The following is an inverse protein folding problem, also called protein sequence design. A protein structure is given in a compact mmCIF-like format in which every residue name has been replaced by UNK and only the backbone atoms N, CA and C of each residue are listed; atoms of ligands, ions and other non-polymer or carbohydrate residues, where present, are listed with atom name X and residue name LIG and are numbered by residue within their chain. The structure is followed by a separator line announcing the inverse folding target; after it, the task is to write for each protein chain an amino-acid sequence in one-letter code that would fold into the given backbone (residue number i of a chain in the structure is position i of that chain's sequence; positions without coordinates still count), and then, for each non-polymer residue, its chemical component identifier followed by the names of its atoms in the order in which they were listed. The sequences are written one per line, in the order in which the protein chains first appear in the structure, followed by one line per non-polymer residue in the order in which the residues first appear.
data_IF_687877280365
#
_entry.id   IF_687877280365
#
_cell.length_a   1.000
_cell.length_b   1.000
_cell.length_c   1.000
_cell.angle_alpha   90.00
_cell.angle_beta   90.00
_cell.angle_gamma   90.00
#
_symmetry.space_group_name_H-M   'P 1'
#
loop_
_entity.id
_entity.type
_entity.pdbx_description
1 polymer ?
#
# COMPACT_ATOMS: atom_id res chain seq x y z
N UNK A 1 31.23 -58.84 27.43
CA UNK A 1 29.82 -57.24 27.31
C UNK A 1 30.16 -56.78 29.10
N UNK A 2 30.57 -55.78 29.22
CA UNK A 2 31.11 -55.61 31.07
C UNK A 2 31.67 -54.44 30.95
N UNK A 3 31.73 -53.08 29.73
CA UNK A 3 32.38 -52.07 29.91
C UNK A 3 31.68 -51.25 29.47
N UNK A 4 30.75 -51.44 28.43
CA UNK A 4 29.64 -49.71 28.25
C UNK A 4 28.51 -49.57 29.23
N UNK A 5 28.36 -50.22 30.49
CA UNK A 5 27.74 -50.04 31.61
C UNK A 5 28.23 -48.76 32.14
N UNK A 6 29.51 -48.78 32.88
CA UNK A 6 29.76 -48.20 34.05
C UNK A 6 30.49 -46.76 33.18
N UNK A 7 29.87 -46.73 32.33
CA UNK A 7 30.59 -44.80 31.34
C UNK A 7 29.08 -44.19 31.79
N UNK A 8 27.74 -45.05 31.19
CA UNK A 8 26.80 -44.55 31.41
C UNK A 8 26.61 -43.94 32.76
N UNK A 9 26.83 -44.35 33.58
CA UNK A 9 26.55 -44.29 35.61
C UNK A 9 27.41 -42.81 35.81
N UNK A 10 28.38 -43.32 35.23
CA UNK A 10 29.51 -41.56 35.78
C UNK A 10 29.10 -40.06 34.77
N UNK A 11 28.07 -40.44 33.56
CA UNK A 11 27.72 -39.44 32.92
C UNK A 11 26.22 -38.90 33.19
N UNK A 12 25.56 -39.89 33.64
CA UNK A 12 24.30 -39.80 34.63
C UNK A 12 24.81 -38.98 36.04
N UNK A 13 25.49 -39.34 36.65
CA UNK A 13 25.83 -38.93 38.30
C UNK A 13 26.46 -36.90 37.81
N UNK A 14 26.87 -36.77 36.65
CA UNK A 14 27.33 -35.44 36.25
C UNK A 14 26.01 -34.45 36.12
N UNK A 15 25.07 -34.88 35.39
CA UNK A 15 23.62 -34.44 35.06
C UNK A 15 22.94 -34.26 36.18
N UNK A 16 23.10 -35.20 36.76
CA UNK A 16 22.17 -34.84 38.59
C UNK A 16 23.21 -33.79 39.65
N UNK A 17 24.18 -33.15 39.13
CA UNK A 17 24.72 -32.22 39.86
C UNK A 17 23.72 -30.79 39.90
N UNK A 18 22.62 -30.69 39.13
CA UNK A 18 22.43 -29.24 38.76
C UNK A 18 20.98 -28.56 39.51
N UNK A 19 20.50 -30.46 40.05
CA UNK A 19 18.80 -30.07 41.14
C UNK A 19 19.65 -29.99 42.16
N UNK A 20 19.62 -28.88 42.51
CA UNK A 20 19.99 -28.64 44.27
C UNK A 20 18.30 -27.76 44.75
N UNK A 21 17.33 -28.48 45.29
CA UNK A 21 15.91 -28.30 45.93
C UNK A 21 15.99 -27.55 46.85
N UNK A 22 16.56 -26.77 47.28
CA UNK A 22 17.00 -25.88 48.54
C UNK A 22 17.29 -24.50 48.53
N UNK A 23 16.19 -23.99 48.00
CA UNK A 23 16.20 -22.35 47.37
C UNK A 23 14.13 -21.99 49.02
N UNK A 24 14.88 -21.93 50.07
CA UNK A 24 13.66 -21.31 50.71
C UNK A 24 13.33 -20.00 50.47
N UNK A 25 11.96 -19.90 50.65
CA UNK A 25 11.16 -18.32 50.88
C UNK A 25 11.41 -17.82 51.18
N UNK A 26 12.34 -16.26 51.03
CA UNK A 26 12.29 -15.76 51.36
C UNK A 26 11.35 -14.19 51.36
N UNK A 27 10.20 -13.75 52.07
CA UNK A 27 9.43 -12.34 51.47
C UNK A 27 10.41 -11.76 51.73
N UNK A 28 10.76 -10.58 50.26
CA UNK A 28 11.86 -9.27 50.80
C UNK A 28 10.35 -8.18 50.14
N UNK A 29 9.74 -7.75 50.67
CA UNK A 29 8.93 -6.59 49.91
C UNK A 29 10.05 -5.42 49.63
N UNK A 30 9.86 -4.82 48.27
CA UNK A 30 10.62 -4.04 47.96
C UNK A 30 9.29 -2.90 46.41
N UNK A 31 9.40 -2.19 46.79
CA UNK A 31 8.47 -0.91 46.09
C UNK A 31 9.14 -1.00 44.72
N UNK A 32 8.41 -1.08 43.54
CA UNK A 32 8.82 -1.08 42.37
C UNK A 32 7.33 0.22 41.90
N UNK A 33 7.90 1.43 41.93
CA UNK A 33 7.34 2.36 41.24
C UNK A 33 7.49 2.07 39.83
N UNK A 34 6.26 2.02 39.20
CA UNK A 34 6.05 1.83 37.93
C UNK A 34 6.36 2.73 36.82
N UNK A 35 7.09 2.83 35.92
CA UNK A 35 7.91 3.61 35.08
C UNK A 35 7.01 2.71 34.09
N UNK A 36 6.67 3.37 33.20
CA UNK A 36 5.89 3.59 31.81
C UNK A 36 6.87 3.13 30.69
N UNK A 37 7.03 1.79 29.96
CA UNK A 37 8.22 1.53 29.25
C UNK A 37 7.39 2.54 27.74
N UNK A 38 8.26 3.42 27.10
CA UNK A 38 8.26 4.17 25.89
C UNK A 38 8.29 3.42 24.40
N UNK A 39 9.08 2.30 24.84
CA UNK A 39 9.64 1.83 23.96
C UNK A 39 8.89 0.46 22.85
N UNK A 40 7.59 0.21 22.84
CA UNK A 40 6.70 -0.56 22.34
C UNK A 40 6.29 -0.36 20.66
N UNK A 41 7.02 0.90 20.17
CA UNK A 41 6.23 1.68 19.07
C UNK A 41 7.55 1.04 17.82
N UNK A 42 9.01 0.65 18.23
CA UNK A 42 9.86 0.81 17.51
C UNK A 42 10.34 -0.36 16.96
N UNK A 43 9.97 -1.69 17.55
CA UNK A 43 10.27 -2.75 17.30
C UNK A 43 9.26 -3.53 16.44
N UNK A 44 8.40 -3.02 16.43
CA UNK A 44 6.95 -3.45 15.01
C UNK A 44 7.42 -3.34 13.98
N UNK A 45 7.91 -2.06 13.76
CA UNK A 45 8.12 -1.98 12.12
C UNK A 45 9.06 -2.27 10.91
N UNK A 46 10.21 -3.08 12.14
CA UNK A 46 11.30 -4.24 11.52
C UNK A 46 10.36 -5.55 10.88
N UNK A 47 9.46 -6.00 11.86
CA UNK A 47 8.97 -7.41 11.55
C UNK A 47 8.13 -7.45 10.35
N UNK A 48 7.43 -6.45 10.63
CA UNK A 48 5.96 -5.78 9.69
C UNK A 48 6.91 -6.18 8.24
N UNK A 49 7.99 -5.26 7.54
CA UNK A 49 8.66 -5.02 6.40
C UNK A 49 8.47 -6.99 5.64
N UNK A 50 8.85 -7.72 6.29
CA UNK A 50 9.49 -9.01 5.91
C UNK A 50 8.05 -10.00 5.82
N UNK A 51 6.75 -9.45 6.98
CA UNK A 51 5.55 -10.01 6.38
C UNK A 51 4.57 -9.86 5.50
N UNK A 52 4.49 -8.23 5.60
CA UNK A 52 3.97 -7.62 4.32
C UNK A 52 4.77 -8.35 2.82
N UNK A 53 6.25 -8.55 2.83
CA UNK A 53 6.61 -9.37 1.83
C UNK A 53 6.13 -10.80 1.20
N UNK A 54 5.10 -11.27 2.70
CA UNK A 54 5.34 -12.89 2.63
C UNK A 54 3.26 -12.66 2.08
N UNK A 55 2.90 -11.80 2.85
CA UNK A 55 1.48 -11.72 2.69
C UNK A 55 1.44 -10.94 0.91
N UNK A 56 2.06 -10.24 0.58
CA UNK A 56 2.30 -9.59 -1.07
C UNK A 56 2.34 -10.82 -2.01
N UNK A 57 3.18 -11.48 -1.42
CA UNK A 57 3.30 -12.72 -2.27
C UNK A 57 2.26 -13.76 -2.67
N UNK A 58 1.21 -13.64 -1.76
CA UNK A 58 0.46 -14.60 -1.72
C UNK A 58 -1.14 -13.79 -2.06
N UNK A 59 -1.06 -12.35 -2.36
CA UNK A 59 -2.12 -11.90 -2.96
C UNK A 59 -2.12 -11.72 -4.36
N UNK A 60 -0.87 -11.68 -4.84
CA UNK A 60 -0.90 -11.20 -6.09
C UNK A 60 -1.68 -12.35 -7.15
N UNK A 61 -1.84 -13.84 -6.88
CA UNK A 61 -2.15 -14.43 -7.58
C UNK A 61 -3.86 -14.11 -7.82
N UNK A 62 -4.38 -13.83 -6.57
CA UNK A 62 -5.98 -13.31 -6.17
C UNK A 62 -6.05 -11.74 -7.02
N UNK A 63 -5.41 -11.14 -7.08
CA UNK A 63 -5.50 -9.89 -7.13
C UNK A 63 -6.13 -10.04 -8.91
N UNK A 64 -5.30 -10.62 -9.95
CA UNK A 64 -5.70 -11.26 -10.79
C UNK A 64 -6.62 -11.69 -11.56
N UNK A 65 -7.29 -12.65 -10.70
CA UNK A 65 -8.94 -13.57 -11.06
C UNK A 65 -9.99 -12.49 -10.68
N UNK A 66 -9.99 -11.54 -9.91
CA UNK A 66 -11.17 -11.10 -9.04
C UNK A 66 -11.21 -9.89 -10.11
N UNK A 67 -12.43 -9.66 -11.03
CA UNK A 67 -12.71 -8.81 -11.79
C UNK A 67 -13.08 -7.38 -11.19
N UNK A 68 -12.24 -6.94 -10.76
CA UNK A 68 -12.53 -5.80 -10.04
C UNK A 68 -13.27 -4.36 -10.53
N UNK A 69 -14.38 -4.49 -10.43
CA UNK A 69 -15.67 -4.30 -11.33
C UNK A 69 -16.34 -4.40 -9.64
N UNK A 70 -15.87 -3.03 -8.60
CA UNK A 70 -16.51 -2.91 -7.45
C UNK A 70 -18.39 -2.34 -7.61
N UNK A 71 -18.64 -2.63 -9.10
CA UNK A 71 -20.51 -2.42 -9.44
C UNK A 71 -20.95 -3.45 -8.68
N UNK A 72 -20.07 -4.86 -8.96
CA UNK A 72 -21.28 -5.74 -8.42
C UNK A 72 -21.39 -5.77 -6.46
N UNK A 73 -20.47 -4.94 -6.29
CA UNK A 73 -21.49 -4.62 -4.43
C UNK A 73 -21.76 -3.94 -4.40
N UNK A 74 -22.53 -2.79 -5.27
CA UNK A 74 -23.61 -1.98 -5.64
C UNK A 74 -25.22 -2.70 -5.83
N UNK A 75 -24.87 -4.11 -6.46
CA UNK A 75 -26.15 -4.39 -6.79
C UNK A 75 -26.84 -4.84 -5.61
N UNK A 76 -26.46 -5.68 -4.49
CA UNK A 76 -26.74 -6.15 -3.39
C UNK A 76 -27.45 -4.99 -2.34
N UNK A 77 -27.59 -3.65 -2.26
CA UNK A 77 -28.40 -2.96 -1.45
C UNK A 77 -29.32 -2.21 -1.88
N UNK A 78 -29.71 -2.33 -3.10
CA UNK A 78 -31.36 -1.57 -3.17
C UNK A 78 -32.62 -2.18 -3.82
N UNK A 79 -33.36 -2.41 -3.68
CA UNK A 79 -34.66 -2.83 -3.62
C UNK A 79 -35.16 -2.49 -5.06
N UNK A 80 -35.27 -2.60 -6.21
CA UNK A 80 -36.12 -1.87 -7.15
C UNK A 80 -36.83 -0.91 -6.98
N UNK A 81 -36.07 -0.24 -7.64
CA UNK A 81 -36.85 1.43 -7.92
C UNK A 81 -35.91 1.69 -9.44
N UNK A 82 -37.31 1.63 -10.50
CA UNK A 82 -37.46 2.13 -11.42
C UNK A 82 -37.37 3.71 -12.03
N UNK A 83 -36.05 3.86 -12.84
CA UNK A 83 -35.96 5.07 -13.09
C UNK A 83 -36.27 6.29 -12.44
N UNK A 84 -35.70 7.15 -11.91
CA UNK A 84 -35.57 8.31 -11.88
C UNK A 84 -34.06 9.12 -11.77
N UNK A 85 -34.18 9.86 -12.67
CA UNK A 85 -32.22 10.40 -12.75
C UNK A 85 -32.66 11.67 -11.67
N UNK A 86 -31.60 11.38 -10.83
CA UNK A 86 -31.33 12.15 -9.92
C UNK A 86 -30.18 13.01 -10.66
N UNK A 87 -30.62 13.74 -11.19
CA UNK A 87 -29.52 14.96 -12.16
C UNK A 87 -28.88 15.80 -10.82
N UNK A 88 -27.57 15.54 -11.21
CA UNK A 88 -26.39 15.62 -9.98
C UNK A 88 -26.20 17.59 -10.71
N UNK A 89 -27.08 18.74 -10.57
CA UNK A 89 -26.97 19.90 -10.97
C UNK A 89 -25.09 20.26 -10.39
N UNK A 90 -24.73 20.09 -11.40
CA UNK A 90 -23.33 20.62 -10.91
C UNK A 90 -21.71 19.99 -11.06
N UNK A 91 -21.52 18.80 -11.38
CA UNK A 91 -20.45 18.20 -12.24
C UNK A 91 -20.27 18.75 -13.75
N UNK A 92 -18.96 19.58 -13.89
CA UNK A 92 -18.82 20.09 -15.16
C UNK A 92 -18.62 19.05 -16.31
N UNK A 93 -19.08 19.04 -17.31
CA UNK A 93 -18.64 17.97 -18.41
C UNK A 93 -17.75 17.41 -18.26
N UNK A 94 -16.87 16.41 -18.11
CA UNK A 94 -15.94 15.48 -18.29
C UNK A 94 -15.20 16.32 -19.22
N UNK A 95 -13.99 16.99 -18.33
CA UNK A 95 -12.82 17.14 -19.54
C UNK A 95 -12.89 15.96 -20.51
N UNK A 96 -12.35 16.30 -22.04
CA UNK A 96 -12.17 15.39 -23.12
C UNK A 96 -10.85 14.37 -22.37
N UNK A 97 -10.86 12.93 -22.32
CA UNK A 97 -9.88 12.32 -21.54
C UNK A 97 -8.52 13.24 -22.65
N UNK A 98 -8.13 13.11 -22.07
CA UNK A 98 -6.44 13.32 -23.17
C UNK A 98 -6.24 12.05 -24.30
N UNK A 99 -5.83 12.68 -25.42
CA UNK A 99 -5.74 11.92 -26.40
C UNK A 99 -4.15 10.80 -25.73
N UNK A 100 -4.84 9.89 -25.89
CA UNK A 100 -4.03 8.56 -25.46
C UNK A 100 -3.14 8.56 -26.26
N UNK A 101 -1.40 9.17 -25.26
CA UNK A 101 -0.29 8.71 -26.50
C UNK A 101 -0.46 7.42 -26.78
N UNK A 102 -0.43 7.08 -28.52
CA UNK A 102 -0.06 5.74 -29.08
C UNK A 102 0.97 5.31 -28.72
N UNK A 103 1.32 4.36 -27.83
CA UNK A 103 2.54 4.43 -27.35
C UNK A 103 3.03 2.59 -28.27
N UNK A 104 4.23 3.17 -29.11
CA UNK A 104 4.86 2.37 -30.05
C UNK A 104 5.71 1.39 -29.02
N UNK A 105 5.07 0.29 -29.36
CA UNK A 105 5.62 -0.98 -28.87
C UNK A 105 7.01 -1.01 -29.25
N UNK A 106 8.14 -1.12 -28.48
CA UNK A 106 9.38 -1.17 -29.18
C UNK A 106 9.61 -2.83 -29.91
N UNK A 107 10.20 -2.48 -31.22
CA UNK A 107 10.11 -3.72 -32.42
C UNK A 107 11.77 -4.13 -32.58
N UNK A 108 12.20 -3.73 -30.92
CA UNK A 108 14.28 -3.58 -31.26
C UNK A 108 14.17 -4.80 -30.10
N UNK A 109 15.53 -5.37 -30.44
CA UNK A 109 16.62 -6.29 -29.74
C UNK A 109 16.56 -5.46 -28.46
N UNK A 110 17.11 -5.99 -26.82
CA UNK A 110 17.13 -5.27 -25.49
C UNK A 110 18.60 -4.82 -26.13
N UNK A 111 19.51 -5.50 -27.08
CA UNK A 111 20.42 -4.54 -27.10
C UNK A 111 20.49 -3.19 -27.37
N UNK A 112 18.99 -2.82 -28.63
CA UNK A 112 18.75 -2.01 -29.33
C UNK A 112 18.34 -0.35 -28.24
N UNK A 113 17.38 -1.40 -27.57
CA UNK A 113 17.05 -0.70 -26.13
C UNK A 113 17.42 -0.17 -25.84
N UNK A 114 18.73 -0.68 -25.08
CA UNK A 114 19.79 -0.25 -23.93
C UNK A 114 20.55 0.86 -24.90
N UNK A 115 20.67 0.75 -26.17
CA UNK A 115 21.58 1.46 -26.49
C UNK A 115 20.68 3.07 -26.80
N UNK A 116 19.72 2.86 -26.86
CA UNK A 116 18.43 3.78 -27.34
C UNK A 116 18.32 4.80 -25.67
N UNK A 117 18.64 4.20 -24.52
CA UNK A 117 18.51 4.45 -23.53
C UNK A 117 19.94 4.88 -22.93
N UNK A 118 21.58 4.37 -23.40
CA UNK A 118 22.48 5.30 -23.74
C UNK A 118 22.53 6.86 -24.06
N UNK A 119 21.89 6.71 -25.33
CA UNK A 119 21.87 8.18 -26.02
C UNK A 119 20.97 9.18 -25.41
N UNK A 120 19.43 8.32 -25.02
CA UNK A 120 19.15 9.36 -23.97
C UNK A 120 19.37 9.88 -22.69
N UNK A 121 21.15 9.51 -22.20
CA UNK A 121 21.53 9.42 -21.17
C UNK A 121 20.40 8.84 -20.11
N UNK A 122 19.86 7.91 -19.84
CA UNK A 122 18.92 7.59 -18.76
C UNK A 122 19.45 5.85 -18.95
N UNK A 123 20.58 5.66 -19.14
CA UNK A 123 21.08 4.53 -18.35
C UNK A 123 21.83 4.39 -17.96
N UNK A 124 22.45 5.21 -16.83
CA UNK A 124 23.15 5.55 -15.89
C UNK A 124 22.13 5.33 -14.61
N UNK A 125 20.46 5.56 -14.96
CA UNK A 125 19.89 6.18 -14.14
C UNK A 125 18.81 4.73 -13.66
N UNK A 126 19.57 3.44 -14.76
CA UNK A 126 18.30 2.79 -14.12
C UNK A 126 19.37 1.25 -14.11
N UNK A 127 19.14 0.78 -13.02
CA UNK A 127 20.28 -0.23 -12.89
C UNK A 127 19.63 -1.35 -14.20
N UNK A 128 20.93 -2.21 -14.13
CA UNK A 128 20.26 -3.55 -15.64
C UNK A 128 18.79 -4.17 -15.04
N UNK A 129 18.73 -4.85 -13.86
CA UNK A 129 17.34 -5.29 -13.71
C UNK A 129 16.26 -4.36 -14.16
N UNK A 130 16.53 -3.40 -13.75
CA UNK A 130 15.30 -1.47 -13.91
C UNK A 130 15.32 -2.01 -15.65
N UNK A 131 16.47 -1.94 -16.44
CA UNK A 131 16.72 -1.79 -18.07
C UNK A 131 15.96 -3.06 -18.45
N UNK A 132 15.78 -4.28 -18.15
CA UNK A 132 15.39 -5.16 -17.80
C UNK A 132 14.10 -5.56 -18.07
N UNK A 133 13.72 -5.21 -17.17
CA UNK A 133 12.27 -5.22 -16.81
C UNK A 133 11.52 -4.56 -17.41
N UNK A 134 11.42 -2.88 -18.03
CA UNK A 134 11.02 -2.03 -18.73
C UNK A 134 11.01 -2.85 -20.51
N UNK A 135 11.61 -3.32 -20.54
CA UNK A 135 12.04 -4.45 -22.04
C UNK A 135 10.77 -5.28 -22.13
N UNK A 136 10.91 -6.09 -21.04
CA UNK A 136 10.01 -6.65 -20.95
C UNK A 136 8.52 -6.48 -20.62
N UNK A 137 8.24 -5.52 -20.27
CA UNK A 137 7.10 -4.93 -20.14
C UNK A 137 6.80 -4.00 -21.08
N UNK A 138 7.27 -3.37 -22.39
CA UNK A 138 7.04 -2.92 -23.53
C UNK A 138 6.96 -1.62 -23.31
N UNK A 139 7.60 -1.36 -21.98
CA UNK A 139 8.06 0.38 -21.44
C UNK A 139 8.78 1.14 -22.84
N UNK A 140 8.14 2.08 -23.46
CA UNK A 140 8.82 2.80 -24.49
C UNK A 140 9.88 3.13 -23.87
N UNK A 141 11.14 3.60 -24.31
CA UNK A 141 12.10 4.74 -24.18
C UNK A 141 11.62 5.97 -24.19
N UNK A 142 10.64 6.11 -24.77
CA UNK A 142 10.09 8.25 -24.77
C UNK A 142 9.17 8.40 -23.42
N UNK A 143 8.52 7.06 -23.24
CA UNK A 143 7.78 7.55 -21.93
C UNK A 143 8.94 7.59 -20.08
N UNK A 144 10.06 6.87 -21.02
CA UNK A 144 11.40 6.90 -19.76
C UNK A 144 11.68 8.50 -20.00
N UNK A 145 12.13 9.14 -20.88
CA UNK A 145 12.39 10.16 -21.36
C UNK A 145 11.75 11.48 -20.63
N UNK A 146 10.12 11.65 -21.02
CA UNK A 146 9.25 11.88 -20.70
C UNK A 146 8.78 11.85 -19.27
N UNK A 147 9.29 10.95 -18.21
CA UNK A 147 9.18 10.69 -16.73
C UNK A 147 10.19 11.67 -16.83
N UNK A 148 11.44 11.42 -17.20
CA UNK A 148 12.95 11.94 -17.06
C UNK A 148 12.57 13.93 -16.85
N UNK A 149 11.98 14.40 -18.19
CA UNK A 149 11.75 15.71 -18.34
C UNK A 149 10.76 16.15 -17.69
N UNK A 150 9.99 15.41 -17.10
CA UNK A 150 8.67 15.67 -15.60
C UNK A 150 9.28 15.23 -13.96
N UNK A 151 11.02 15.61 -14.27
CA UNK A 151 11.70 15.17 -13.17
C UNK A 151 10.79 14.34 -12.22
N UNK A 152 10.16 12.77 -12.68
CA UNK A 152 9.82 11.86 -11.83
C UNK A 152 10.38 10.78 -11.88
N UNK A 153 11.57 10.66 -12.40
CA UNK A 153 12.61 9.19 -12.66
C UNK A 153 12.94 9.10 -11.21
N UNK A 154 13.49 9.93 -10.33
CA UNK A 154 14.38 9.55 -9.15
C UNK A 154 13.22 9.45 -8.12
N UNK A 155 11.97 9.75 -7.53
CA UNK A 155 10.14 9.76 -7.25
C UNK A 155 10.04 8.24 -6.84
N UNK A 156 10.63 7.33 -8.08
CA UNK A 156 9.82 6.29 -8.81
C UNK A 156 10.57 4.59 -8.69
N UNK A 157 10.46 3.52 -7.85
CA UNK A 157 10.60 2.68 -8.28
C UNK A 157 10.36 1.91 -9.63
N UNK A 158 11.63 1.29 -10.45
CA UNK A 158 11.32 0.89 -11.57
C UNK A 158 9.92 -0.49 -11.64
N UNK A 159 9.27 -1.05 -10.74
CA UNK A 159 8.38 -1.43 -10.37
C UNK A 159 6.62 -0.35 -10.82
N UNK A 160 7.08 0.62 -9.62
CA UNK A 160 6.07 1.70 -9.88
C UNK A 160 6.08 2.13 -11.68
N UNK A 161 6.83 2.27 -11.90
CA UNK A 161 6.90 3.45 -13.12
C UNK A 161 6.68 2.28 -14.31
N UNK A 162 6.64 1.04 -14.09
CA UNK A 162 5.85 -0.05 -15.21
C UNK A 162 4.40 0.08 -15.06
N UNK A 163 4.27 0.10 -13.30
CA UNK A 163 2.88 0.30 -13.12
C UNK A 163 2.03 1.22 -13.67
N UNK A 164 2.47 2.70 -13.35
CA UNK A 164 2.03 3.34 -14.34
C UNK A 164 1.84 3.54 -15.55
N UNK A 165 2.69 3.44 -16.24
CA UNK A 165 2.63 3.03 -17.31
C UNK A 165 1.41 1.97 -18.10
N UNK A 166 1.51 0.68 -17.73
CA UNK A 166 0.40 -0.18 -17.80
C UNK A 166 -1.32 0.42 -17.72
N UNK A 167 -1.27 0.95 -16.50
CA UNK A 167 -2.15 1.57 -15.90
C UNK A 167 -2.82 2.87 -16.63
N UNK A 168 -1.62 3.86 -17.17
CA UNK A 168 -1.41 4.97 -17.74
C UNK A 168 -1.98 6.15 -17.04
N UNK A 169 -1.30 5.92 -16.15
CA UNK A 169 -1.39 7.23 -15.24
C UNK A 169 -0.52 8.34 -15.28
N UNK A 170 -0.84 9.42 -15.92
CA UNK A 170 -0.47 10.78 -17.04
C UNK A 170 0.39 11.36 -15.56
N UNK A 171 1.32 12.01 -16.03
CA UNK A 171 2.24 12.56 -15.87
C UNK A 171 2.17 13.98 -14.83
N UNK A 172 1.03 14.52 -15.44
CA UNK A 172 0.64 15.58 -14.32
C UNK A 172 -0.36 15.08 -13.10
N UNK A 173 -0.61 13.73 -12.90
CA UNK A 173 -1.37 13.39 -12.23
C UNK A 173 -0.56 13.33 -10.93
N UNK A 174 0.79 12.16 -11.57
CA UNK A 174 2.11 12.15 -10.75
C UNK A 174 2.53 13.22 -10.39
N UNK A 175 2.44 14.40 -11.04
CA UNK A 175 3.53 15.83 -10.69
C UNK A 175 2.61 16.61 -9.42
N UNK A 176 1.27 16.75 -9.95
CA UNK A 176 -0.28 17.25 -8.63
C UNK A 176 0.24 16.30 -7.21
N UNK A 177 0.13 15.16 -7.14
CA UNK A 177 0.75 14.56 -6.25
C UNK A 177 1.90 14.91 -5.67
N UNK A 178 3.05 14.89 -6.40
CA UNK A 178 4.26 15.55 -6.02
C UNK A 178 4.42 16.99 -5.29
N UNK A 179 3.48 17.56 -6.08
CA UNK A 179 3.28 18.77 -5.68
C UNK A 179 2.34 19.13 -3.94
N UNK A 180 1.73 18.15 -3.85
CA UNK A 180 0.57 18.25 -2.58
C UNK A 180 1.28 17.35 -1.63
N UNK A 181 3.06 16.84 -1.76
CA UNK A 181 3.83 16.46 -1.04
C UNK A 181 2.86 14.74 -0.64
N UNK A 182 2.14 13.90 -1.61
CA UNK A 182 1.64 12.96 -1.01
C UNK A 182 2.54 12.08 -1.83
N UNK A 183 3.35 11.94 -2.49
CA UNK A 183 4.44 10.98 -2.99
C UNK A 183 4.44 9.76 -1.92
N UNK A 184 5.19 10.18 -0.91
CA UNK A 184 6.26 9.72 0.28
C UNK A 184 4.87 8.98 1.17
N UNK A 185 3.42 9.64 1.09
CA UNK A 185 2.69 8.92 2.12
C UNK A 185 2.01 7.68 1.50
N UNK A 186 1.88 7.74 -0.16
CA UNK A 186 0.83 6.81 -0.86
C UNK A 186 2.17 5.75 -1.81
N UNK A 187 1.33 4.34 -1.22
CA UNK A 187 1.92 3.59 -1.98
C UNK A 187 1.95 3.30 -3.93
N UNK A 188 2.90 3.24 -4.59
CA UNK A 188 2.04 3.00 -5.88
C UNK A 188 0.95 2.31 -6.28
N UNK A 189 0.51 1.16 -5.70
CA UNK A 189 -0.95 0.41 -6.11
C UNK A 189 -1.68 1.41 -5.48
N UNK A 190 -1.37 2.40 -4.18
CA UNK A 190 -2.57 2.99 -4.22
C UNK A 190 -2.89 4.25 -5.01
N UNK A 191 -1.71 4.81 -5.62
CA UNK A 191 -1.47 6.03 -6.58
C UNK A 191 -2.33 5.34 -7.51
N UNK A 192 -2.10 4.41 -8.85
CA UNK A 192 -2.53 3.23 -9.34
C UNK A 192 -4.33 3.62 -9.22
N UNK A 193 -4.70 2.91 -7.64
CA UNK A 193 -6.18 2.44 -7.38
C UNK A 193 -7.01 4.08 -7.44
N UNK A 194 -6.19 5.25 -6.99
CA UNK A 194 -6.91 6.40 -6.88
C UNK A 194 -7.15 7.37 -7.81
N UNK A 195 -5.91 7.28 -9.09
CA UNK A 195 -5.91 7.22 -10.47
C UNK A 195 -7.29 6.51 -11.09
N UNK A 196 -7.49 5.34 -11.27
CA UNK A 196 -8.64 4.40 -11.91
C UNK A 196 -9.75 4.80 -11.22
N UNK A 197 -10.13 5.49 -10.02
CA UNK A 197 -11.11 5.30 -8.81
C UNK A 197 -11.58 6.78 -8.85
N UNK A 198 -10.46 8.27 -9.98
CA UNK A 198 -10.94 9.19 -10.19
C UNK A 198 -10.79 9.53 -8.91
N UNK A 199 -10.49 9.48 -7.62
CA UNK A 199 -10.45 9.73 -6.37
C UNK A 199 -9.51 11.20 -6.41
N UNK A 200 -10.14 12.35 -6.08
CA UNK A 200 -9.56 13.80 -5.81
C UNK A 200 -8.74 14.12 -5.15
N UNK A 201 -7.70 14.80 -5.92
CA UNK A 201 -6.17 15.39 -4.99
C UNK A 201 -7.50 16.25 -3.75
N UNK A 202 -8.13 17.13 -3.73
CA UNK A 202 -8.16 17.92 -3.35
C UNK A 202 -9.14 16.50 -1.80
N UNK A 203 -9.65 15.69 -1.91
CA UNK A 203 -10.26 14.24 -0.86
C UNK A 203 -8.73 14.00 -0.47
N UNK A 204 -7.67 13.55 -1.63
CA UNK A 204 -6.43 13.03 -1.00
C UNK A 204 -5.87 13.72 0.23
N UNK A 205 -5.86 15.10 0.00
CA UNK A 205 -5.29 16.14 1.08
C UNK A 205 -6.10 16.09 1.88
N UNK A 206 -8.00 16.26 1.83
CA UNK A 206 -8.15 16.45 2.99
C UNK A 206 -7.57 15.51 4.19
N UNK A 207 -7.77 14.10 3.29
CA UNK A 207 -7.73 12.81 4.35
C UNK A 207 -6.18 12.83 4.99
N UNK A 208 -5.27 13.60 4.12
CA UNK A 208 -3.74 13.26 4.31
C UNK A 208 -3.90 14.90 5.73
N UNK A 209 -4.38 15.79 5.55
CA UNK A 209 -4.41 16.94 6.97
C UNK A 209 -5.26 16.77 7.88
N UNK A 210 -6.34 15.30 7.46
CA UNK A 210 -6.55 15.23 8.95
C UNK A 210 -6.38 13.67 9.61
N UNK A 211 -5.34 13.36 8.61
CA UNK A 211 -4.33 12.22 9.88
C UNK A 211 -5.11 10.66 9.32
N UNK A 212 -5.80 10.67 8.09
CA UNK A 212 -6.59 9.83 7.66
C UNK A 212 -5.73 8.63 6.73
N UNK A 213 -5.09 9.09 5.96
CA UNK A 213 -4.25 7.97 4.55
C UNK A 213 -3.61 7.18 5.74
N UNK A 214 -2.84 7.18 6.93
CA UNK A 214 -2.23 6.21 7.27
C UNK A 214 -3.20 5.27 8.41
N UNK A 215 -4.36 5.81 8.37
CA UNK A 215 -5.04 5.41 9.35
C UNK A 215 -6.21 4.13 8.26
N UNK A 216 -6.17 4.50 7.29
CA UNK A 216 -7.11 3.47 6.32
C UNK A 216 -6.54 3.09 5.49
N UNK A 217 -7.13 1.74 4.51
CA UNK A 217 -5.96 1.12 3.76
C UNK A 217 -6.85 2.18 2.41
N UNK A 218 -5.77 1.77 1.45
CA UNK A 218 -6.27 2.73 0.32
C UNK A 218 -7.73 2.70 -0.39
N UNK A 219 -8.26 0.63 -0.03
CA UNK A 219 -9.17 0.08 -1.25
C UNK A 219 -10.52 1.21 -0.35
N UNK A 220 -10.62 1.23 1.50
CA UNK A 220 -11.30 1.80 2.35
C UNK A 220 -11.15 3.64 1.89
N UNK A 221 -10.75 4.25 1.61
CA UNK A 221 -10.07 5.63 1.07
C UNK A 221 -11.17 5.27 -0.32
N UNK A 222 -10.82 4.44 -1.11
CA UNK A 222 -11.58 4.59 -2.22
C UNK A 222 -13.35 4.64 -2.35
N UNK A 223 -13.29 4.09 -1.38
CA UNK A 223 -14.70 3.15 -0.84
C UNK A 223 -15.49 4.68 0.03
N UNK A 224 -15.06 4.75 0.42
CA UNK A 224 -15.32 6.46 1.14
C UNK A 224 -15.72 7.33 -0.13
N UNK A 225 -14.99 7.30 -0.78
CA UNK A 225 -14.65 8.54 -1.87
C UNK A 225 -16.06 8.19 -2.78
N UNK A 226 -15.98 6.94 -3.10
CA UNK A 226 -17.40 6.51 -4.06
C UNK A 226 -18.41 6.41 -3.46
N UNK A 227 -18.69 6.73 -1.75
CA UNK A 227 -19.95 6.49 -1.07
C UNK A 227 -19.91 8.07 -0.76
N UNK A 228 -19.24 8.86 -1.05
CA UNK A 228 -19.70 10.67 -1.28
C UNK A 228 -19.19 10.72 0.60
N UNK A 229 -18.45 9.78 1.28
CA UNK A 229 -18.36 10.00 2.89
C UNK A 229 -16.75 10.77 3.35
N UNK A 230 -18.07 11.93 3.55
CA UNK A 230 -17.06 13.28 3.64
C UNK A 230 -15.91 13.26 5.09
N UNK A 231 -14.99 14.00 5.49
CA UNK A 231 -13.60 14.23 6.43
C UNK A 231 -14.10 14.19 7.29
N UNK A 232 -15.27 15.84 7.45
CA UNK A 232 -15.98 15.97 8.15
C UNK A 232 -17.01 15.20 8.96
N UNK A 233 -17.78 13.76 8.13
CA UNK A 233 -17.89 12.93 8.48
C UNK A 233 -17.31 12.03 9.62
N UNK A 234 -16.43 12.01 9.42
CA UNK A 234 -15.03 11.31 9.72
C UNK A 234 -14.83 11.47 11.37
N UNK A 235 -14.25 12.31 10.90
CA UNK A 235 -14.06 13.75 12.40
C UNK A 235 -15.03 13.60 13.38
N UNK A 236 -16.50 13.99 13.56
CA UNK A 236 -17.29 13.52 14.30
C UNK A 236 -17.40 12.00 14.55
N UNK A 237 -17.44 11.04 13.96
CA UNK A 237 -17.42 9.80 14.10
C UNK A 237 -16.07 9.84 14.99
N UNK A 238 -14.98 10.04 15.39
CA UNK A 238 -13.70 10.03 15.84
C UNK A 238 -13.76 10.95 17.12
N UNK A 239 -14.54 12.51 17.06
CA UNK A 239 -14.91 13.22 18.37
C UNK A 239 -15.55 12.95 19.28
N UNK A 240 -16.55 12.00 18.54
CA UNK A 240 -17.30 10.70 19.54
C UNK A 240 -16.30 9.13 20.08
N UNK A 241 -15.02 9.35 19.55
CA UNK A 241 -14.47 7.59 19.66
C UNK A 241 -15.55 6.84 18.78
N UNK A 242 -15.81 6.51 18.28
CA UNK A 242 -16.45 5.90 17.04
C UNK A 242 -16.20 5.34 15.84
N UNK A 243 -15.36 6.38 15.44
CA UNK A 243 -14.48 5.74 14.19
C UNK A 243 -13.91 4.46 14.60
N UNK A 244 -12.93 4.46 15.22
CA UNK A 244 -12.09 3.06 15.59
C UNK A 244 -13.06 1.85 16.04
N UNK A 245 -14.05 1.77 16.76
CA UNK A 245 -15.30 0.63 16.93
C UNK A 245 -16.13 0.22 16.01
N UNK A 246 -16.23 1.69 14.72
CA UNK A 246 -17.25 0.98 13.70
C UNK A 246 -16.21 0.55 12.10
N UNK A 247 -17.04 -0.65 11.88
CA UNK A 247 -16.35 -1.34 10.50
C UNK A 247 -16.52 -0.35 9.62
N UNK A 248 -15.67 -0.15 8.01
CA UNK A 248 -16.45 0.14 7.01
C UNK A 248 -17.54 0.53 6.33
N UNK A 249 -18.25 -0.71 6.59
CA UNK A 249 -19.41 -0.62 6.23
C UNK A 249 -20.38 -0.55 6.99
N UNK A 250 -20.20 -0.26 8.35
CA UNK A 250 -21.02 0.42 8.90
C UNK A 250 -21.04 2.09 9.13
N UNK A 251 -19.56 2.90 8.75
CA UNK A 251 -19.35 3.92 8.90
C UNK A 251 -20.34 4.19 7.54
N UNK A 252 -20.03 3.74 6.31
CA UNK A 252 -20.56 4.16 4.82
C UNK A 252 -22.26 3.88 5.15
N UNK A 253 -22.90 3.17 5.88
CA UNK A 253 -24.50 3.12 6.18
C UNK A 253 -24.75 4.03 6.71
N UNK A 254 -23.98 4.51 8.14
CA UNK A 254 -24.45 6.03 8.76
C UNK A 254 -24.55 7.04 8.04
N UNK A 255 -23.10 7.27 7.12
CA UNK A 255 -23.17 8.67 6.45
C UNK A 255 -24.24 8.37 5.60
N UNK A 256 -24.67 7.78 4.83
CA UNK A 256 -26.39 7.51 3.94
C UNK A 256 -27.50 7.39 4.82
N UNK A 257 -27.36 7.61 5.90
CA UNK A 257 -28.66 7.57 6.71
C UNK A 257 -28.48 8.79 7.24
N UNK A 258 -28.15 9.81 7.39
CA UNK A 258 -27.81 10.55 7.78
C UNK A 258 -28.24 12.26 7.74
#
# INVERSE_FOLDING_TARGET
MKSKKRDRVKQLKRELKWLDPDQELVHEEDDITYKKPETLKESLSRGFRSFLAIVLCLIIPVLWYFDWNISAFADNTSGTVTGTEVVQDGVAPLPPAPDVPVVSSFDGSLLDYTSALKEAGLLDSYSSPAVNAFYENDVPVSYLIDLNEAGLVDEFSFPAIIAFFQNQVPFDYLGSLKDANLLDELSFPAVVAFYENNVSLDYLTSFDEAGYLDEFSFPAIVAYFQNGVSIEFLNELQERDLLGDLSFPAVVEMYQNN
#
